data_IF_284595167360
#
_entry.id   IF_284595167360
#
_cell.length_a   1.000
_cell.length_b   1.000
_cell.length_c   1.000
_cell.angle_alpha   90.00
_cell.angle_beta   90.00
_cell.angle_gamma   90.00
#
_symmetry.space_group_name_H-M   'P 1'
#
loop_
_entity.id
_entity.type
_entity.pdbx_description
1 polymer ?
#
# COMPACT_ATOMS: atom_id res chain seq x y z
N UNK A 1 -27.53 18.28 -16.61
CA UNK A 1 -26.76 18.09 -17.44
C UNK A 1 -26.57 17.17 -18.47
N UNK A 2 -26.77 17.47 -20.05
CA UNK A 2 -26.26 16.31 -20.93
C UNK A 2 -25.13 15.78 -20.74
N UNK A 3 -25.01 14.64 -21.10
CA UNK A 3 -23.20 14.35 -21.83
C UNK A 3 -22.51 15.53 -22.17
N UNK A 4 -23.00 16.10 -23.36
CA UNK A 4 -22.54 17.00 -24.37
C UNK A 4 -21.90 18.11 -23.13
N UNK A 5 -22.94 19.00 -21.94
CA UNK A 5 -22.63 19.46 -21.20
C UNK A 5 -21.96 20.04 -20.17
N UNK A 6 -21.56 18.22 -19.51
CA UNK A 6 -20.39 17.72 -18.85
C UNK A 6 -18.66 17.47 -19.62
N UNK A 7 -19.19 17.36 -21.07
CA UNK A 7 -18.04 17.51 -21.62
C UNK A 7 -17.20 18.41 -22.11
N UNK A 8 -18.35 19.71 -21.89
CA UNK A 8 -18.21 21.39 -22.47
C UNK A 8 -17.56 21.70 -21.30
N UNK A 9 -17.75 21.55 -19.55
CA UNK A 9 -17.43 21.73 -18.81
C UNK A 9 -15.76 21.24 -18.31
N UNK A 10 -15.52 19.81 -18.57
CA UNK A 10 -14.40 19.47 -18.52
C UNK A 10 -13.36 19.69 -19.41
N UNK A 11 -13.63 20.35 -20.66
CA UNK A 11 -13.24 20.77 -22.14
C UNK A 11 -12.46 22.24 -21.25
N UNK A 12 -13.45 22.88 -21.02
CA UNK A 12 -13.26 24.12 -20.20
C UNK A 12 -12.05 23.97 -19.34
N UNK A 13 -12.19 23.45 -18.69
CA UNK A 13 -11.06 23.14 -18.04
C UNK A 13 -9.56 22.75 -17.86
N UNK A 14 -9.53 21.61 -18.77
CA UNK A 14 -8.34 21.37 -19.47
C UNK A 14 -8.07 21.89 -20.11
N UNK A 15 -8.59 22.92 -20.99
CA UNK A 15 -8.00 24.07 -21.89
C UNK A 15 -7.72 24.93 -21.31
N UNK A 16 -7.59 25.57 -20.34
CA UNK A 16 -7.45 26.49 -18.82
C UNK A 16 -8.23 27.39 -19.23
N UNK A 17 -9.57 27.53 -19.86
CA UNK A 17 -10.45 28.41 -19.79
C UNK A 17 -11.04 28.86 -18.27
N UNK A 18 -11.38 27.52 -17.71
CA UNK A 18 -11.66 27.98 -16.26
C UNK A 18 -10.65 27.52 -15.65
N UNK A 19 -10.61 27.97 -14.11
CA UNK A 19 -9.77 27.76 -12.71
C UNK A 19 -10.05 26.13 -12.64
N UNK A 20 -9.40 25.37 -11.38
CA UNK A 20 -9.49 24.50 -10.74
C UNK A 20 -10.75 24.16 -10.27
N UNK A 21 -10.61 25.77 -9.41
CA UNK A 21 -11.71 26.39 -8.59
C UNK A 21 -12.98 26.17 -8.77
N UNK A 22 -13.06 27.40 -9.92
CA UNK A 22 -14.23 27.49 -10.74
C UNK A 22 -14.95 25.85 -11.03
N UNK A 23 -13.65 25.22 -11.53
CA UNK A 23 -14.19 23.70 -11.82
C UNK A 23 -15.36 23.07 -11.03
N UNK A 24 -14.57 22.93 -9.79
CA UNK A 24 -14.67 21.94 -8.80
C UNK A 24 -16.18 22.93 -8.16
N UNK A 25 -16.75 24.07 -7.77
CA UNK A 25 -17.42 24.69 -8.17
C UNK A 25 -18.70 24.32 -9.01
N UNK A 26 -18.54 24.64 -10.23
CA UNK A 26 -19.63 24.45 -11.14
C UNK A 26 -19.97 23.03 -11.48
N UNK A 27 -18.98 21.86 -11.20
CA UNK A 27 -19.24 20.41 -11.02
C UNK A 27 -20.13 20.17 -10.10
N UNK A 28 -19.83 20.61 -8.54
CA UNK A 28 -20.67 19.89 -7.38
C UNK A 28 -21.94 20.76 -7.62
N UNK A 29 -22.44 21.83 -8.01
CA UNK A 29 -23.66 22.60 -8.71
C UNK A 29 -23.82 21.76 -9.78
N UNK A 30 -23.44 21.40 -10.48
CA UNK A 30 -24.10 20.30 -12.04
C UNK A 30 -24.78 19.40 -11.47
N UNK A 31 -23.76 18.55 -10.56
CA UNK A 31 -24.22 17.32 -9.73
C UNK A 31 -24.86 16.96 -8.75
N UNK A 32 -25.55 18.07 -7.88
CA UNK A 32 -26.57 17.92 -7.10
C UNK A 32 -27.24 18.59 -8.22
N UNK A 33 -27.66 19.53 -8.82
CA UNK A 33 -28.67 19.64 -9.67
C UNK A 33 -28.78 18.23 -10.70
N UNK A 34 -28.13 17.26 -11.14
CA UNK A 34 -28.41 15.93 -11.40
C UNK A 34 -29.46 14.76 -10.77
N UNK A 35 -29.40 15.05 -9.56
CA UNK A 35 -29.78 14.13 -8.66
C UNK A 35 -29.52 13.02 -8.84
N UNK A 36 -27.95 12.59 -9.10
CA UNK A 36 -27.54 11.40 -9.32
C UNK A 36 -27.62 10.41 -10.21
N UNK A 37 -28.10 11.24 -11.85
CA UNK A 37 -28.61 10.78 -12.96
C UNK A 37 -27.36 11.20 -13.67
N UNK A 38 -26.03 10.60 -13.51
CA UNK A 38 -24.61 11.36 -13.90
C UNK A 38 -24.02 10.24 -14.71
N UNK A 39 -23.73 10.68 -16.21
CA UNK A 39 -22.53 9.20 -17.08
C UNK A 39 -21.25 8.53 -15.75
N UNK A 40 -21.05 7.55 -16.01
CA UNK A 40 -19.99 6.70 -15.29
C UNK A 40 -18.86 7.71 -15.24
N UNK A 41 -18.29 8.00 -16.34
CA UNK A 41 -17.15 8.80 -15.85
C UNK A 41 -17.54 10.13 -14.81
N UNK A 42 -18.38 10.58 -14.95
CA UNK A 42 -18.80 12.00 -14.14
C UNK A 42 -18.94 11.44 -12.91
N UNK A 43 -19.64 9.87 -12.89
CA UNK A 43 -19.95 9.20 -11.43
C UNK A 43 -18.09 9.57 -11.05
N UNK A 44 -16.79 8.83 -11.44
CA UNK A 44 -15.99 8.42 -10.65
C UNK A 44 -14.89 9.85 -10.65
N UNK A 45 -15.40 10.94 -11.23
CA UNK A 45 -14.52 11.92 -11.30
C UNK A 45 -15.38 12.80 -9.86
N UNK A 46 -15.96 12.40 -9.36
CA UNK A 46 -16.92 12.90 -7.74
C UNK A 46 -15.80 13.02 -6.82
N UNK A 47 -15.36 11.57 -6.43
CA UNK A 47 -14.16 11.42 -5.44
C UNK A 47 -13.12 12.56 -5.53
N UNK A 48 -12.73 12.59 -6.86
CA UNK A 48 -11.74 13.84 -6.78
C UNK A 48 -11.98 14.95 -6.49
N UNK A 49 -12.97 15.33 -7.32
CA UNK A 49 -13.83 16.48 -7.12
C UNK A 49 -13.63 17.08 -5.56
N UNK A 50 -14.03 16.16 -4.57
CA UNK A 50 -14.18 16.29 -3.44
C UNK A 50 -12.87 16.36 -2.38
N UNK A 51 -11.83 15.51 -3.25
CA UNK A 51 -10.62 15.77 -2.19
C UNK A 51 -9.84 17.53 -2.87
N UNK A 52 -10.03 17.19 -4.04
CA UNK A 52 -9.67 18.91 -4.04
C UNK A 52 -10.44 19.84 -3.40
N UNK A 53 -11.63 19.38 -3.10
CA UNK A 53 -12.64 20.65 -1.98
C UNK A 53 -12.12 20.85 -1.22
N UNK A 54 -11.53 19.58 -0.16
CA UNK A 54 -11.22 19.56 0.83
C UNK A 54 -9.61 20.26 0.94
N UNK A 55 -8.86 19.67 -0.14
CA UNK A 55 -7.16 20.69 0.02
C UNK A 55 -7.38 21.73 -0.34
N UNK A 56 -8.39 22.45 -0.90
CA UNK A 56 -8.72 24.35 -1.27
C UNK A 56 -9.32 24.42 0.11
N UNK A 57 -10.06 23.82 0.83
CA UNK A 57 -10.29 24.05 2.16
C UNK A 57 -9.72 24.11 3.23
N UNK A 58 -8.28 23.61 3.34
CA UNK A 58 -7.46 23.15 4.31
C UNK A 58 -6.47 24.65 3.78
N UNK A 59 -6.18 24.62 2.44
CA UNK A 59 -5.24 25.87 2.13
C UNK A 59 -5.38 27.01 2.03
N UNK A 60 -6.92 27.62 2.88
CA UNK A 60 -6.83 28.79 2.80
C UNK A 60 -6.23 29.77 3.75
N UNK A 61 -4.89 29.01 4.25
CA UNK A 61 -4.23 29.78 4.78
C UNK A 61 -3.09 29.84 4.13
N UNK A 62 -2.35 28.94 3.75
CA UNK A 62 -1.24 28.93 3.14
C UNK A 62 -1.13 28.91 2.14
N UNK A 63 -2.03 28.79 1.05
CA UNK A 63 -1.52 29.30 -1.03
C UNK A 63 -1.76 27.85 -1.63
N UNK A 64 -1.08 27.95 -3.02
CA UNK A 64 -1.59 27.33 -4.08
C UNK A 64 -2.28 26.04 -3.66
N UNK A 65 -3.37 25.33 -4.07
CA UNK A 65 -3.24 24.07 -4.31
C UNK A 65 -3.10 23.51 -5.80
N UNK A 66 -2.30 22.16 -5.23
CA UNK A 66 -1.93 21.38 -6.72
C UNK A 66 -3.46 20.87 -7.42
N UNK A 67 -3.49 21.27 -8.67
CA UNK A 67 -4.63 20.95 -9.34
C UNK A 67 -3.98 19.75 -10.38
N UNK A 68 -2.83 18.79 -10.14
CA UNK A 68 -2.65 18.31 -11.22
C UNK A 68 -3.57 16.51 -11.18
N UNK A 69 -3.71 15.95 -9.52
CA UNK A 69 -4.62 15.21 -9.75
C UNK A 69 -6.33 15.29 -10.15
N UNK A 70 -6.89 16.26 -9.79
CA UNK A 70 -8.06 17.08 -10.37
C UNK A 70 -8.10 16.75 -12.45
N UNK A 71 -6.66 17.63 -12.67
CA UNK A 71 -6.33 17.43 -14.15
C UNK A 71 -6.52 16.18 -14.94
N UNK A 72 -5.61 15.40 -13.82
CA UNK A 72 -5.30 13.60 -14.54
C UNK A 72 -6.87 13.17 -14.49
N UNK A 73 -7.52 13.39 -13.52
CA UNK A 73 -9.08 13.22 -13.05
C UNK A 73 -9.78 13.06 -14.66
N UNK A 74 -9.79 14.64 -14.84
CA UNK A 74 -10.41 15.09 -15.88
C UNK A 74 -10.22 14.64 -17.29
N UNK A 75 -8.54 14.38 -17.72
CA UNK A 75 -8.72 13.78 -18.59
C UNK A 75 -8.82 12.56 -19.24
N UNK A 76 -8.55 11.59 -17.59
CA UNK A 76 -9.96 10.11 -17.68
C UNK A 76 -11.12 10.04 -17.93
N UNK A 77 -11.69 10.70 -17.32
CA UNK A 77 -13.06 11.35 -17.55
C UNK A 77 -13.68 11.65 -19.01
N UNK A 78 -12.75 12.53 -19.62
CA UNK A 78 -13.22 13.31 -20.88
C UNK A 78 -12.72 11.49 -21.84
N UNK A 79 -11.98 10.84 -21.90
CA UNK A 79 -11.37 9.89 -22.67
C UNK A 79 -13.06 8.80 -22.76
N UNK A 80 -13.40 8.52 -21.25
CA UNK A 80 -14.18 7.64 -21.33
C UNK A 80 -16.15 7.93 -21.50
N UNK A 81 -15.95 9.05 -21.55
CA UNK A 81 -17.32 10.03 -21.57
C UNK A 81 -17.79 9.94 -22.69
N UNK A 82 -17.33 9.22 -23.62
CA UNK A 82 -17.99 8.78 -25.18
C UNK A 82 -17.78 7.26 -25.54
N UNK A 83 -17.75 6.53 -24.56
CA UNK A 83 -19.11 5.43 -24.25
C UNK A 83 -20.05 5.84 -23.73
N UNK A 84 -21.23 5.38 -24.72
CA UNK A 84 -22.16 5.40 -24.62
C UNK A 84 -22.88 4.20 -23.27
N UNK A 85 -22.21 3.69 -22.13
CA UNK A 85 -22.82 2.83 -21.26
C UNK A 85 -23.94 3.27 -20.71
N UNK A 86 -25.00 2.58 -20.22
CA UNK A 86 -25.98 2.54 -19.70
C UNK A 86 -25.96 3.72 -18.36
N UNK A 87 -26.50 5.00 -18.25
CA UNK A 87 -26.38 5.40 -17.43
C UNK A 87 -26.62 5.09 -15.59
N UNK A 88 -25.65 5.03 -15.38
CA UNK A 88 -25.13 4.50 -13.57
C UNK A 88 -26.70 5.05 -12.67
N UNK A 89 -27.63 4.07 -12.94
CA UNK A 89 -28.61 3.76 -11.52
C UNK A 89 -28.20 3.97 -10.52
N UNK A 90 -29.15 5.32 -9.24
CA UNK A 90 -28.51 5.49 -7.95
C UNK A 90 -28.34 4.12 -7.11
N UNK A 91 -26.63 3.86 -6.59
CA UNK A 91 -26.29 3.04 -5.84
C UNK A 91 -27.27 3.01 -4.85
N UNK A 92 -28.56 2.17 -4.91
CA UNK A 92 -29.25 1.50 -3.81
C UNK A 92 -28.35 0.12 -3.17
N UNK A 93 -27.57 0.74 -2.58
CA UNK A 93 -26.57 -0.28 -1.54
C UNK A 93 -27.01 -1.71 -1.53
N UNK A 94 -26.59 -2.35 -2.62
CA UNK A 94 -27.24 -3.93 -3.05
C UNK A 94 -26.73 -4.73 -1.66
N UNK A 95 -27.03 -4.78 -0.79
CA UNK A 95 -26.82 -5.67 0.79
C UNK A 95 -26.43 -7.27 0.38
N UNK A 96 -27.08 -7.41 -0.87
CA UNK A 96 -26.54 -8.79 -1.46
C UNK A 96 -25.69 -8.98 -2.26
N UNK A 97 -24.69 -7.52 -2.80
CA UNK A 97 -24.04 -7.58 -3.11
C UNK A 97 -22.60 -7.96 -2.36
N UNK A 98 -23.12 -6.78 -1.36
CA UNK A 98 -21.59 -6.28 -0.63
C UNK A 98 -21.76 -7.63 0.21
N UNK A 99 -22.72 -8.58 1.01
CA UNK A 99 -22.76 -9.70 1.44
C UNK A 99 -21.59 -10.63 0.82
N UNK A 100 -22.30 -11.01 -0.91
CA UNK A 100 -21.22 -11.67 -1.20
C UNK A 100 -19.82 -11.38 -1.34
N UNK A 101 -19.42 -9.85 -1.42
CA UNK A 101 -17.74 -9.28 -1.73
C UNK A 101 -17.18 -9.42 -0.38
N UNK A 102 -17.77 -9.37 0.79
CA UNK A 102 -17.62 -9.76 2.01
C UNK A 102 -17.32 -11.37 1.93
N UNK A 103 -17.88 -12.00 1.71
CA UNK A 103 -17.76 -13.43 1.87
C UNK A 103 -16.55 -14.21 1.14
N UNK A 104 -16.37 -13.25 0.05
CA UNK A 104 -15.40 -13.75 -0.63
C UNK A 104 -13.55 -12.68 -0.09
N UNK A 105 -13.51 -11.83 0.37
CA UNK A 105 -12.93 -11.37 0.82
C UNK A 105 -12.35 -11.78 2.11
N UNK A 106 -13.36 -12.50 2.81
CA UNK A 106 -13.52 -13.12 4.37
C UNK A 106 -12.68 -14.60 4.01
N UNK A 107 -12.78 -15.43 2.93
CA UNK A 107 -12.41 -16.58 2.09
C UNK A 107 -10.55 -16.33 2.08
N UNK A 108 -10.64 -15.13 1.38
CA UNK A 108 -9.26 -14.78 1.20
C UNK A 108 -7.81 -14.45 2.01
N UNK A 109 -8.92 -13.61 3.36
CA UNK A 109 -8.13 -13.07 4.34
C UNK A 109 -7.69 -14.04 5.14
N UNK A 110 -8.10 -14.99 5.08
CA UNK A 110 -7.85 -16.08 5.96
C UNK A 110 -6.30 -17.12 6.03
N UNK A 111 -6.43 -16.81 4.62
CA UNK A 111 -5.72 -17.26 3.60
C UNK A 111 -4.01 -16.80 3.48
N UNK A 112 -4.17 -15.73 3.90
CA UNK A 112 -3.26 -15.08 3.75
C UNK A 112 -2.57 -14.37 5.19
N UNK A 113 -3.90 -14.42 5.98
CA UNK A 113 -3.53 -13.82 7.86
C UNK A 113 -2.81 -15.17 8.25
N UNK A 114 -2.71 -17.03 8.09
CA UNK A 114 -2.37 -17.61 8.40
C UNK A 114 -1.17 -18.44 7.85
N UNK A 115 -1.14 -17.61 7.01
CA UNK A 115 0.38 -17.62 6.57
C UNK A 115 1.44 -16.69 7.02
N UNK A 116 1.09 -15.43 7.29
CA UNK A 116 1.58 -14.20 7.47
C UNK A 116 1.75 -14.53 9.36
N UNK A 117 1.05 -14.89 9.58
CA UNK A 117 1.22 -15.42 11.59
C UNK A 117 1.99 -16.64 10.86
N UNK A 118 2.37 -17.64 10.55
CA UNK A 118 3.16 -18.83 10.21
C UNK A 118 4.85 -18.19 10.19
N UNK A 119 4.78 -16.64 9.42
CA UNK A 119 5.92 -16.70 9.00
C UNK A 119 6.77 -15.43 9.78
N UNK A 120 5.64 -14.80 10.16
CA UNK A 120 5.50 -13.82 11.50
C UNK A 120 6.58 -14.58 12.87
N UNK A 121 5.84 -15.79 13.35
CA UNK A 121 6.22 -16.67 13.98
C UNK A 121 7.75 -17.45 13.92
N UNK A 122 8.15 -17.95 12.52
CA UNK A 122 9.10 -18.11 12.41
C UNK A 122 10.50 -17.37 12.32
N UNK A 123 10.10 -16.09 11.65
CA UNK A 123 10.74 -15.22 12.21
C UNK A 123 11.34 -14.66 13.54
N UNK A 124 10.71 -14.47 14.34
CA UNK A 124 10.31 -14.56 15.94
C UNK A 124 11.48 -15.63 16.91
N UNK A 125 11.17 -16.52 16.06
CA UNK A 125 11.68 -18.06 16.33
C UNK A 125 13.52 -18.21 15.95
N UNK A 126 13.70 -17.35 14.49
CA UNK A 126 15.26 -17.17 13.98
C UNK A 126 15.78 -16.10 14.84
N UNK A 127 14.91 -15.12 15.07
CA UNK A 127 15.70 -13.34 16.00
C UNK A 127 16.16 -14.63 17.48
N UNK A 128 15.15 -15.21 17.93
CA UNK A 128 15.41 -15.88 19.31
C UNK A 128 16.65 -17.04 19.38
N UNK A 129 16.86 -17.59 18.24
CA UNK A 129 17.80 -18.10 17.82
C UNK A 129 19.19 -17.64 17.71
N UNK A 130 19.03 -16.28 16.91
CA UNK A 130 20.62 -15.54 16.13
C UNK A 130 20.59 -15.20 17.76
N UNK A 131 19.86 -14.31 18.64
CA UNK A 131 20.17 -13.95 19.77
C UNK A 131 21.34 -15.06 20.81
N UNK A 132 20.80 -15.91 20.59
CA UNK A 132 21.00 -17.31 21.90
C UNK A 132 22.24 -18.00 20.91
N UNK A 133 22.86 -18.17 19.97
CA UNK A 133 23.95 -18.29 19.41
C UNK A 133 24.95 -16.81 19.21
N UNK A 134 24.48 -15.74 18.86
CA UNK A 134 25.28 -14.32 18.93
C UNK A 134 25.95 -14.72 20.22
N UNK A 135 24.87 -14.72 21.75
CA UNK A 135 25.03 -14.41 23.04
C UNK A 135 26.01 -15.39 23.51
N UNK A 136 26.33 -16.43 23.36
CA UNK A 136 27.22 -17.73 23.51
C UNK A 136 28.50 -17.44 22.31
N UNK A 137 28.54 -16.86 21.71
CA UNK A 137 30.11 -16.75 20.65
C UNK A 137 30.46 -15.68 21.56
N UNK A 138 29.48 -14.45 21.52
CA UNK A 138 30.53 -13.41 22.63
C UNK A 138 30.89 -14.09 24.17
N UNK A 139 30.19 -14.78 24.66
CA UNK A 139 30.39 -15.17 25.82
C UNK A 139 31.96 -16.47 25.76
N UNK A 140 31.86 -17.02 24.61
CA UNK A 140 33.19 -17.54 24.61
C UNK A 140 34.16 -17.05 23.89
N UNK A 141 34.25 -15.81 23.28
CA UNK A 141 34.83 -14.99 22.66
C UNK A 141 35.84 -14.20 23.22
N UNK A 142 35.05 -13.70 24.23
CA UNK A 142 35.08 -12.75 25.75
C UNK A 142 35.46 -13.06 26.69
N UNK A 143 35.29 -14.61 27.27
CA UNK A 143 34.97 -14.66 28.42
C UNK A 143 34.53 -14.21 29.67
N UNK A 144 33.07 -13.30 28.89
CA UNK A 144 31.89 -12.58 29.54
C UNK A 144 30.94 -13.00 30.06
N UNK A 145 30.76 -12.56 31.50
CA UNK A 145 29.13 -13.43 31.98
C UNK A 145 27.82 -13.19 31.14
N UNK A 146 27.23 -14.04 31.33
CA UNK A 146 25.70 -14.08 30.74
C UNK A 146 25.16 -13.23 30.43
N UNK A 147 25.26 -12.25 31.39
CA UNK A 147 24.66 -11.04 31.16
C UNK A 147 24.64 -9.66 29.94
N UNK A 148 26.01 -9.36 30.18
CA UNK A 148 26.71 -8.80 29.01
C UNK A 148 26.55 -8.87 27.95
N UNK A 149 27.11 -10.40 27.46
CA UNK A 149 26.71 -11.41 25.93
C UNK A 149 25.27 -11.31 25.78
N UNK A 150 24.47 -11.51 26.89
CA UNK A 150 23.09 -11.18 25.79
C UNK A 150 22.69 -9.64 25.36
N UNK A 151 23.28 -8.65 26.29
CA UNK A 151 23.31 -7.49 25.66
C UNK A 151 23.95 -6.80 24.47
N UNK A 152 24.80 -7.58 24.51
CA UNK A 152 26.02 -7.49 23.31
C UNK A 152 25.63 -8.16 21.85
N UNK A 153 25.11 -9.42 22.16
CA UNK A 153 24.27 -10.12 21.28
C UNK A 153 23.12 -9.95 20.46
N UNK A 154 22.24 -8.94 21.58
CA UNK A 154 20.65 -8.43 21.36
C UNK A 154 21.05 -7.31 20.21
N UNK A 155 22.25 -6.29 20.49
CA UNK A 155 22.83 -5.30 19.49
C UNK A 155 23.27 -6.04 18.57
N UNK A 156 23.75 -6.93 18.07
CA UNK A 156 24.79 -7.02 16.91
C UNK A 156 23.60 -8.13 16.60
N UNK A 157 22.92 -8.77 16.88
CA UNK A 157 21.32 -9.81 15.97
C UNK A 157 20.84 -8.26 15.40
N UNK A 158 20.44 -6.92 15.83
CA UNK A 158 20.02 -5.97 14.96
C UNK A 158 21.19 -5.71 13.86
N UNK A 159 22.33 -5.74 13.92
CA UNK A 159 22.96 -5.02 12.67
C UNK A 159 22.90 -6.78 11.61
N UNK A 160 22.16 -6.95 10.51
CA UNK A 160 21.70 -7.36 9.87
C UNK A 160 22.65 -8.58 8.85
N UNK A 161 23.82 -8.01 8.60
CA UNK A 161 24.71 -8.70 8.08
C UNK A 161 25.48 -9.49 9.06
N UNK A 162 26.21 -8.89 10.36
CA UNK A 162 26.89 -9.44 10.98
C UNK A 162 26.60 -10.34 12.17
N UNK A 163 25.22 -10.11 12.22
CA UNK A 163 24.22 -11.32 13.02
C UNK A 163 24.33 -12.46 12.40
N UNK A 164 23.46 -12.07 10.69
CA UNK A 164 23.80 -13.99 10.14
C UNK A 164 24.95 -14.45 9.66
N UNK A 165 26.06 -13.61 9.61
CA UNK A 165 26.97 -13.84 9.46
C UNK A 165 27.35 -14.78 10.82
N UNK A 166 27.53 -14.18 12.69
CA UNK A 166 27.96 -14.76 13.51
C UNK A 166 26.88 -15.87 13.71
N UNK A 167 25.40 -16.01 13.49
CA UNK A 167 24.48 -17.02 13.75
C UNK A 167 24.82 -18.35 12.77
N UNK A 168 25.49 -18.57 11.16
CA UNK A 168 25.83 -18.95 10.64
C UNK A 168 27.26 -19.96 10.99
N UNK A 169 28.08 -18.51 11.56
CA UNK A 169 29.12 -19.54 12.23
C UNK A 169 29.08 -20.55 13.63
N UNK A 170 28.10 -19.59 14.34
CA UNK A 170 28.23 -20.17 15.64
C UNK A 170 27.16 -21.88 15.37
N UNK A 171 25.99 -21.77 14.12
CA UNK A 171 25.43 -23.42 14.34
C UNK A 171 26.57 -24.09 13.36
N UNK A 172 27.00 -23.43 12.34
CA UNK A 172 28.14 -24.56 11.58
C UNK A 172 29.28 -25.28 12.78
N UNK A 173 29.30 -24.39 14.04
CA UNK A 173 30.54 -24.93 14.91
C UNK A 173 29.54 -25.80 16.11
N UNK A 174 28.71 -25.78 16.20
CA UNK A 174 27.67 -26.75 16.67
C UNK A 174 27.27 -27.80 15.64
N UNK A 175 27.77 -28.25 14.55
CA UNK A 175 27.57 -29.51 13.73
C UNK A 175 26.88 -29.26 12.27
N UNK A 176 25.92 -28.16 12.51
CA UNK A 176 25.29 -28.06 11.79
C UNK A 176 25.66 -28.11 10.04
N UNK A 177 24.93 -28.88 9.30
CA UNK A 177 25.70 -28.66 7.58
C UNK A 177 25.60 -27.22 7.10
N UNK A 178 26.76 -27.18 6.30
CA UNK A 178 26.86 -25.48 6.07
C UNK A 178 26.15 -25.14 5.03
N UNK A 179 25.57 -25.95 4.25
CA UNK A 179 24.56 -25.35 3.29
C UNK A 179 23.63 -25.56 3.97
N UNK A 180 22.70 -26.04 4.98
CA UNK A 180 21.40 -25.91 5.78
C UNK A 180 21.54 -24.68 6.60
N UNK A 181 22.79 -24.48 7.33
CA UNK A 181 22.71 -22.76 8.15
C UNK A 181 23.06 -22.13 6.84
N UNK A 182 23.45 -22.09 5.78
CA UNK A 182 23.20 -21.00 5.00
C UNK A 182 22.07 -20.54 4.10
N UNK A 183 21.51 -21.42 4.44
CA UNK A 183 20.31 -21.32 3.83
C UNK A 183 19.21 -20.70 4.39
N UNK A 184 18.95 -21.15 5.75
CA UNK A 184 18.75 -20.60 7.29
C UNK A 184 18.70 -19.07 7.65
N UNK A 185 19.93 -18.90 7.23
CA UNK A 185 20.77 -17.36 7.99
C UNK A 185 20.75 -16.24 6.66
N UNK A 186 20.98 -16.58 5.51
CA UNK A 186 20.96 -16.17 4.05
C UNK A 186 20.00 -16.04 2.96
N UNK A 187 19.35 -17.36 2.84
CA UNK A 187 18.82 -17.02 2.24
C UNK A 187 17.38 -17.18 1.89
N UNK A 188 16.73 -17.29 3.38
CA UNK A 188 15.20 -17.43 3.80
C UNK A 188 15.41 -15.70 4.04
N UNK A 189 15.97 -14.86 4.80
CA UNK A 189 15.98 -13.63 4.99
C UNK A 189 15.91 -12.71 3.55
N UNK A 190 16.40 -13.20 2.59
CA UNK A 190 16.66 -12.62 1.49
C UNK A 190 15.33 -12.68 0.00
N UNK A 191 15.39 -14.30 0.64
CA UNK A 191 13.79 -14.96 -0.01
C UNK A 191 12.84 -13.81 0.69
N UNK A 192 12.40 -13.29 1.17
CA UNK A 192 11.75 -12.71 2.47
C UNK A 192 11.73 -11.40 2.03
N UNK A 193 13.06 -10.86 1.87
CA UNK A 193 13.33 -9.31 1.31
C UNK A 193 12.87 -9.11 -0.35
N UNK A 194 13.01 -10.00 -0.88
CA UNK A 194 13.20 -10.24 -2.65
C UNK A 194 11.56 -10.34 -2.68
N UNK A 195 11.07 -11.39 -2.08
CA UNK A 195 9.35 -11.26 -1.85
C UNK A 195 8.39 -10.64 -1.61
N UNK A 196 8.52 -9.47 -0.91
CA UNK A 196 8.23 -8.07 -0.16
C UNK A 196 8.45 -7.43 -1.49
N UNK A 197 9.29 -6.97 -2.07
CA UNK A 197 10.05 -6.22 -3.20
C UNK A 197 8.92 -6.17 -4.33
N UNK A 198 9.12 -7.57 -4.28
CA UNK A 198 8.29 -7.94 -5.90
C UNK A 198 7.11 -7.76 -5.83
N UNK A 199 6.32 -8.04 -4.47
CA UNK A 199 4.58 -7.94 -4.51
C UNK A 199 4.45 -6.18 -4.32
N UNK A 200 5.40 -5.28 -3.99
CA UNK A 200 5.51 -3.90 -3.84
C UNK A 200 5.31 -3.74 -4.85
N UNK A 201 6.30 -4.13 -6.06
CA UNK A 201 6.37 -4.01 -7.48
C UNK A 201 4.80 -3.92 -8.10
N UNK A 202 4.49 -4.78 -7.80
CA UNK A 202 3.03 -5.45 -8.46
C UNK A 202 1.64 -4.85 -8.77
N UNK A 203 2.01 -4.18 -7.06
CA UNK A 203 0.99 -2.94 -6.32
C UNK A 203 1.25 -1.41 -6.72
N UNK A 204 1.95 -1.50 -7.37
CA UNK A 204 2.24 0.37 -7.92
C UNK A 204 1.43 0.33 -8.86
N UNK A 205 1.00 1.83 -8.99
CA UNK A 205 -0.31 2.42 -9.78
C UNK A 205 -0.05 1.59 -11.00
N UNK A 206 -1.00 0.96 -11.94
CA UNK A 206 -1.18 0.37 -12.51
C UNK A 206 -1.25 2.07 -13.90
N UNK A 207 -0.41 2.50 -14.19
CA UNK A 207 -0.72 3.92 -15.08
C UNK A 207 -1.48 3.56 -16.60
#
# INVERSE_FOLDING_TARGET
>A
MTPADWRALIEAYLDGRLSAEAFMRRFVEAWRASGGRVPPAIASLQSTVEAFEADVLDAREDGVVNDDELRQAAQRAISNLSEDGPAVAPQTFDRTRARAEFRRFQVQATGCAGIGCVIALIWVALCVLQIYFVSEWIQEAFDWGAWPSAVAGFLLAFVPIVGNILAYLGATQEGWPSLVAAIVFFAAPAATIISGWTRWRQQGPRG
#
